data_IF_272388905226
#
_entry.id   IF_272388905226
#
_cell.length_a   1.000
_cell.length_b   1.000
_cell.length_c   1.000
_cell.angle_alpha   90.00
_cell.angle_beta   90.00
_cell.angle_gamma   90.00
#
_symmetry.space_group_name_H-M   'P 1'
#
loop_
_entity.id
_entity.type
_entity.pdbx_description
1 polymer ?
#
# COMPACT_ATOMS: atom_id res chain seq x y z
N UNK A 1 9.75 -2.91 -34.74
CA UNK A 1 10.22 -2.96 -32.74
C UNK A 1 9.23 -1.85 -32.13
N UNK A 2 7.61 -3.17 -31.53
CA UNK A 2 7.11 -1.96 -30.98
C UNK A 2 7.64 -1.33 -29.53
N UNK A 3 7.63 -0.01 -29.34
CA UNK A 3 7.61 0.29 -28.22
C UNK A 3 6.82 0.23 -27.05
N UNK A 4 6.65 -0.62 -26.16
CA UNK A 4 5.93 -0.96 -25.04
C UNK A 4 5.92 -0.01 -24.69
N UNK A 5 5.68 1.86 -24.73
CA UNK A 5 5.16 2.46 -23.70
C UNK A 5 4.41 1.99 -22.90
N UNK A 6 5.16 1.35 -21.46
CA UNK A 6 4.98 1.00 -20.28
C UNK A 6 4.62 2.38 -19.98
N UNK A 7 2.71 2.35 -20.03
CA UNK A 7 1.67 3.17 -19.14
C UNK A 7 2.08 3.38 -17.84
N UNK A 8 2.99 4.32 -17.50
CA UNK A 8 3.39 3.97 -16.00
C UNK A 8 1.58 4.64 -15.51
N UNK A 9 0.88 3.61 -14.60
CA UNK A 9 -0.15 3.75 -14.15
C UNK A 9 0.03 5.36 -12.95
N UNK A 10 -0.49 6.33 -13.26
CA UNK A 10 -0.27 7.10 -12.76
C UNK A 10 -1.17 7.61 -11.42
N UNK A 11 -0.74 7.44 -9.93
CA UNK A 11 -1.53 7.02 -8.70
C UNK A 11 -2.19 8.43 -8.33
N UNK A 12 -3.26 8.56 -7.78
CA UNK A 12 -3.91 9.92 -7.35
C UNK A 12 -2.78 9.59 -5.61
N UNK A 13 -2.60 11.22 -5.38
CA UNK A 13 -1.89 11.20 -3.97
C UNK A 13 -2.51 10.37 -3.03
N UNK A 14 -3.61 10.45 -2.60
CA UNK A 14 -4.13 9.03 -1.83
C UNK A 14 -3.41 7.96 -1.86
N UNK A 15 -4.05 7.52 -2.98
CA UNK A 15 -3.05 6.17 -3.69
C UNK A 15 -1.49 6.15 -3.07
N UNK A 16 -0.84 7.03 -3.43
CA UNK A 16 0.24 7.09 -3.01
C UNK A 16 1.01 6.81 -1.61
N UNK A 17 0.29 7.94 -1.08
CA UNK A 17 -0.35 7.62 0.40
C UNK A 17 -0.11 6.15 1.39
N UNK A 18 -0.85 5.60 0.24
CA UNK A 18 -1.94 4.39 1.16
C UNK A 18 -0.13 2.93 0.47
N UNK A 19 0.00 3.52 -0.49
CA UNK A 19 1.53 2.83 -1.06
C UNK A 19 2.41 2.53 -0.26
N UNK A 20 2.57 4.02 0.38
CA UNK A 20 3.67 4.10 1.56
C UNK A 20 3.50 3.59 2.67
N UNK A 21 2.04 3.43 3.00
CA UNK A 21 1.63 2.85 4.32
C UNK A 21 1.59 1.63 4.45
N UNK A 22 1.31 0.85 3.08
CA UNK A 22 1.60 -0.46 3.22
C UNK A 22 2.75 -0.92 3.28
N UNK A 23 3.63 -0.15 2.48
CA UNK A 23 5.22 -0.38 2.55
C UNK A 23 5.98 -1.03 3.90
N UNK A 24 5.53 0.48 4.72
CA UNK A 24 5.52 0.99 6.41
C UNK A 24 5.42 -0.59 7.09
N UNK A 25 3.86 -0.37 6.80
CA UNK A 25 3.63 -1.61 7.90
C UNK A 25 4.21 -3.39 7.42
N UNK A 26 4.33 -3.97 6.23
CA UNK A 26 5.35 -4.61 5.45
C UNK A 26 6.41 -5.02 5.95
N UNK A 27 7.60 -3.54 5.98
CA UNK A 27 8.79 -3.58 6.31
C UNK A 27 8.74 -4.15 7.82
N UNK A 28 7.78 -3.67 8.78
CA UNK A 28 7.73 -4.03 10.15
C UNK A 28 7.25 -5.41 10.42
N UNK A 29 6.56 -5.78 9.80
CA UNK A 29 6.17 -7.43 10.02
C UNK A 29 6.99 -8.01 9.46
N UNK A 30 8.09 -7.70 8.73
CA UNK A 30 9.41 -8.23 8.29
C UNK A 30 10.53 -8.85 9.31
N UNK A 31 10.49 -7.64 10.09
CA UNK A 31 11.25 -7.40 11.35
C UNK A 31 10.36 -8.61 12.36
N UNK A 32 9.54 -8.49 12.23
CA UNK A 32 8.83 -9.64 13.28
C UNK A 32 9.31 -10.93 12.45
N UNK A 33 9.67 -11.55 11.35
CA UNK A 33 9.70 -12.71 10.66
C UNK A 33 8.72 -13.11 9.78
N UNK A 34 7.83 -12.01 9.54
CA UNK A 34 6.38 -12.70 8.70
C UNK A 34 7.58 -12.13 6.98
N UNK A 35 7.14 -12.80 6.16
CA UNK A 35 7.71 -12.65 4.56
C UNK A 35 8.96 -12.65 4.18
N UNK A 36 9.90 -13.72 5.35
CA UNK A 36 11.36 -13.78 5.01
C UNK A 36 11.40 -13.83 3.49
N UNK A 37 12.51 -13.00 2.80
CA UNK A 37 12.88 -13.64 1.37
C UNK A 37 12.32 -12.84 0.25
N UNK A 38 10.84 -12.52 0.87
CA UNK A 38 10.37 -11.46 0.10
C UNK A 38 10.52 -10.04 -0.41
N UNK A 39 10.44 -9.32 -1.10
CA UNK A 39 11.21 -7.94 -1.49
C UNK A 39 9.49 -7.38 -1.16
N UNK A 40 9.95 -6.16 -0.10
CA UNK A 40 8.57 -5.42 0.23
C UNK A 40 7.99 -4.59 -0.51
N UNK A 41 8.56 -4.49 -1.71
CA UNK A 41 7.94 -3.80 -3.11
C UNK A 41 7.03 -4.94 -3.93
N UNK A 42 7.83 -6.35 -3.47
CA UNK A 42 6.73 -7.13 -4.50
C UNK A 42 5.23 -7.42 -3.29
N UNK A 43 5.77 -7.45 -2.35
CA UNK A 43 4.41 -7.84 -1.74
C UNK A 43 3.46 -6.70 -1.68
N UNK A 44 3.71 -4.95 -2.06
CA UNK A 44 3.14 -4.08 -1.88
C UNK A 44 2.20 -4.29 -2.96
N UNK A 45 3.21 -4.69 -4.34
CA UNK A 45 2.27 -4.50 -5.59
C UNK A 45 1.39 -5.62 -5.58
N UNK A 46 1.90 -7.28 -4.94
CA UNK A 46 0.64 -8.15 -4.88
C UNK A 46 -0.73 -7.74 -4.23
N UNK A 47 -0.41 -7.33 -3.22
CA UNK A 47 -1.36 -6.68 -2.07
C UNK A 47 -1.99 -5.63 -2.84
N UNK A 48 -1.89 -4.77 -3.47
CA UNK A 48 -2.79 -3.18 -3.98
C UNK A 48 -2.86 -3.70 -5.44
N UNK A 49 -2.59 -4.68 -5.48
CA UNK A 49 -3.07 -5.13 -6.95
C UNK A 49 -2.17 -4.35 -8.37
N UNK A 50 -1.10 -3.80 -8.44
CA UNK A 50 -0.68 -2.34 -8.67
C UNK A 50 0.96 -2.80 -9.60
N UNK A 51 1.54 -2.30 -10.53
CA UNK A 51 2.87 -2.70 -11.09
C UNK A 51 3.77 -2.90 -10.15
N UNK A 52 4.89 -3.30 -10.11
CA UNK A 52 6.25 -3.23 -9.04
C UNK A 52 6.62 -1.69 -9.18
N UNK A 53 6.74 -1.21 -10.92
CA UNK A 53 7.48 -0.10 -11.11
C UNK A 53 6.52 1.36 -10.44
N UNK A 54 5.33 1.12 -10.69
CA UNK A 54 4.64 2.15 -9.72
C UNK A 54 4.93 1.96 -8.73
N UNK A 55 4.95 0.71 -7.64
CA UNK A 55 5.63 1.01 -6.49
C UNK A 55 6.68 1.68 -5.89
N UNK A 56 7.77 1.52 -6.60
CA UNK A 56 9.05 2.11 -7.32
C UNK A 56 9.05 2.85 -7.32
N UNK A 57 8.46 3.47 -7.94
CA UNK A 57 7.97 4.73 -7.91
C UNK A 57 7.27 6.02 -7.26
N UNK A 58 6.81 5.95 -6.55
CA UNK A 58 5.96 5.86 -5.48
C UNK A 58 6.82 5.76 -4.24
N UNK A 59 7.85 4.93 -3.93
CA UNK A 59 8.61 4.82 -2.98
C UNK A 59 9.92 5.85 -3.48
N UNK A 60 10.86 5.93 -4.07
CA UNK A 60 11.41 6.40 -4.57
C UNK A 60 10.94 8.63 -4.57
N UNK A 61 10.05 8.46 -4.76
CA UNK A 61 9.13 9.57 -4.84
C UNK A 61 9.56 9.55 -3.37
N UNK A 62 8.47 9.06 -2.08
CA UNK A 62 8.85 9.33 -0.94
C UNK A 62 9.92 9.48 0.36
N UNK A 63 11.44 9.15 -0.41
CA UNK A 63 12.06 8.80 -0.06
C UNK A 63 12.82 10.33 -0.49
N UNK A 64 12.72 10.99 -1.34
CA UNK A 64 13.43 12.35 -1.65
C UNK A 64 13.08 13.58 -0.98
N UNK A 65 11.29 13.24 -0.46
CA UNK A 65 10.83 13.91 0.74
C UNK A 65 9.93 13.12 0.73
N UNK A 66 10.78 12.94 2.55
CA UNK A 66 9.71 11.97 3.78
C UNK A 66 8.37 13.08 4.08
N UNK A 67 8.21 14.33 4.09
CA UNK A 67 7.08 14.99 4.92
C UNK A 67 5.76 15.20 3.54
N UNK A 68 6.03 14.69 2.49
CA UNK A 68 5.36 14.18 1.70
C UNK A 68 3.76 13.29 1.85
N UNK A 69 3.42 13.90 3.08
CA UNK A 69 1.75 14.07 3.80
C UNK A 69 1.10 14.30 2.00
N UNK A 70 0.59 12.48 1.17
CA UNK A 70 -0.16 12.89 0.70
C UNK A 70 -1.91 13.19 0.94
N UNK A 71 -2.08 14.22 1.05
CA UNK A 71 -3.64 14.46 2.72
C UNK A 71 -4.20 13.16 2.34
N UNK A 72 -4.55 12.41 3.06
CA UNK A 72 -5.87 11.28 2.77
C UNK A 72 -6.75 12.23 3.12
N UNK A 73 -7.59 12.71 3.08
CA UNK A 73 -8.62 13.50 3.87
C UNK A 73 -9.97 12.10 4.25
N UNK A 74 -9.28 11.32 5.27
CA UNK A 74 -10.12 9.82 5.42
C UNK A 74 -11.38 10.43 6.03
N UNK A 75 -12.53 10.77 5.32
CA UNK A 75 -14.06 10.68 6.16
C UNK A 75 -13.93 9.25 6.76
N UNK A 76 -13.85 9.11 8.45
CA UNK A 76 -14.13 7.85 8.63
C UNK A 76 -15.13 6.73 8.11
N UNK A 77 -15.22 5.88 7.32
CA UNK A 77 -16.12 4.69 7.64
C UNK A 77 -15.76 4.13 9.25
N UNK A 78 -16.62 4.41 9.48
CA UNK A 78 -17.19 3.67 10.88
C UNK A 78 -17.83 2.55 10.33
N UNK A 79 -16.93 0.98 10.54
CA UNK A 79 -17.19 -0.19 10.74
C UNK A 79 -18.19 -0.31 11.77
N UNK A 80 -19.05 -0.67 11.95
CA UNK A 80 -19.78 -1.01 12.76
C UNK A 80 -20.03 -2.59 12.98
N UNK A 81 -19.60 -2.54 14.17
CA UNK A 81 -19.12 -4.36 14.31
C UNK A 81 -20.44 -4.48 14.92
N UNK A 82 -21.01 -5.56 14.43
CA UNK A 82 -22.15 -6.20 14.33
C UNK A 82 -21.97 -7.22 15.44
N UNK A 83 -22.15 -6.99 16.74
CA UNK A 83 -22.60 -7.52 17.47
C UNK A 83 -23.23 -9.13 17.46
N UNK A 84 -22.49 -10.38 17.04
CA UNK A 84 -23.25 -11.49 17.07
C UNK A 84 -23.11 -12.21 18.61
N UNK A 85 -24.28 -11.44 19.60
CA UNK A 85 -24.90 -12.12 20.87
C UNK A 85 -25.37 -13.47 20.83
N UNK A 86 -25.16 -14.76 20.46
CA UNK A 86 -25.43 -15.53 21.58
C UNK A 86 -26.63 -16.27 20.82
N UNK A 87 -27.30 -16.70 20.16
CA UNK A 87 -27.96 -17.50 20.43
C UNK A 87 -28.31 -18.68 21.39
N UNK A 88 -28.60 -18.60 22.43
CA UNK A 88 -28.40 -19.64 23.38
C UNK A 88 -29.77 -19.98 24.06
N UNK A 89 -30.24 -21.31 23.22
CA UNK A 89 -31.32 -22.07 23.74
C UNK A 89 -32.90 -21.66 24.87
#
# INVERSE_FOLDING_TARGET
MSETSITQQELTPGQKDYVVRCYEFMSKAKEDGLFRGQRTRDLVAVCLQIAHGTVSTAMNAYRADKETKFEVRCSVLAVRASDNAAIAK
#
